data_IF_237447445182
#
_entry.id   IF_237447445182
#
_cell.length_a   1.000
_cell.length_b   1.000
_cell.length_c   1.000
_cell.angle_alpha   90.00
_cell.angle_beta   90.00
_cell.angle_gamma   90.00
#
_symmetry.space_group_name_H-M   'P 1'
#
loop_
_entity.id
_entity.type
_entity.pdbx_description
1 polymer ?
#
# COMPACT_ATOMS: atom_id res chain seq x y z
N UNK A 1 -24.39 14.89 71.64
CA UNK A 1 -24.28 13.98 70.25
C UNK A 1 -23.84 14.91 68.80
N UNK A 2 -22.69 14.41 68.38
CA UNK A 2 -22.08 15.31 67.29
C UNK A 2 -22.33 14.12 65.85
N UNK A 3 -22.88 14.46 65.25
CA UNK A 3 -22.89 14.08 63.66
C UNK A 3 -21.76 14.44 63.17
N UNK A 4 -20.87 13.52 62.17
CA UNK A 4 -20.29 13.60 61.27
C UNK A 4 -20.57 13.91 59.89
N UNK A 5 -19.92 15.18 59.38
CA UNK A 5 -20.56 15.51 57.72
C UNK A 5 -19.32 14.26 57.04
N UNK A 6 -20.14 13.78 56.85
CA UNK A 6 -19.85 13.14 55.30
C UNK A 6 -19.42 14.21 53.64
N UNK A 7 -17.86 13.97 53.32
CA UNK A 7 -17.20 14.98 52.63
C UNK A 7 -17.99 13.97 51.04
N UNK A 8 -18.74 14.06 50.60
CA UNK A 8 -19.09 13.37 48.73
C UNK A 8 -17.80 14.08 47.95
N UNK A 9 -16.99 13.64 47.59
CA UNK A 9 -15.54 14.29 46.51
C UNK A 9 -16.22 13.41 44.93
N UNK A 10 -17.16 14.24 44.37
CA UNK A 10 -17.53 14.07 43.58
C UNK A 10 -16.39 14.15 42.29
N UNK A 11 -15.69 12.95 41.76
CA UNK A 11 -14.76 13.01 41.00
C UNK A 11 -15.45 12.92 39.34
N UNK A 12 -15.32 14.39 38.63
CA UNK A 12 -15.47 14.30 36.89
C UNK A 12 -14.67 13.64 36.50
N UNK A 13 -15.30 12.59 35.97
CA UNK A 13 -14.11 11.82 35.14
C UNK A 13 -14.24 12.38 33.50
N UNK A 14 -13.35 13.67 33.40
CA UNK A 14 -13.40 14.36 31.97
C UNK A 14 -12.92 13.12 31.22
N UNK A 15 -13.64 12.42 30.26
CA UNK A 15 -13.56 12.00 28.94
C UNK A 15 -13.37 13.03 28.33
N UNK A 16 -11.94 12.85 27.85
CA UNK A 16 -11.89 13.37 26.55
C UNK A 16 -11.91 12.93 25.03
N UNK A 17 -12.75 12.85 24.41
CA UNK A 17 -13.33 12.12 23.76
C UNK A 17 -12.65 12.83 22.42
N UNK A 18 -11.82 12.96 22.07
CA UNK A 18 -10.64 13.49 21.04
C UNK A 18 -11.20 12.64 19.48
N UNK A 19 -12.03 13.66 19.04
CA UNK A 19 -12.06 13.01 17.85
C UNK A 19 -10.81 13.13 17.13
N UNK A 20 -9.98 11.68 16.83
CA UNK A 20 -9.72 12.16 15.76
C UNK A 20 -9.60 12.96 14.35
N UNK A 21 -8.60 14.15 14.24
CA UNK A 21 -8.44 14.47 12.92
C UNK A 21 -8.64 13.90 11.91
N UNK A 22 -10.11 13.71 10.68
CA UNK A 22 -10.10 13.19 9.91
C UNK A 22 -9.47 14.09 8.93
N UNK A 23 -8.47 13.45 7.38
CA UNK A 23 -7.95 14.34 6.56
C UNK A 23 -8.32 13.94 5.16
N UNK A 24 -8.92 14.83 4.16
CA UNK A 24 -9.16 13.93 2.66
C UNK A 24 -8.29 14.62 1.87
N UNK A 25 -7.72 13.72 1.25
CA UNK A 25 -7.02 13.97 0.13
C UNK A 25 -7.36 13.51 -1.26
N UNK A 26 -8.25 14.15 -2.16
CA UNK A 26 -8.41 13.45 -3.14
C UNK A 26 -7.67 12.89 -4.28
N UNK A 27 -7.94 11.64 -4.16
CA UNK A 27 -7.26 11.10 -5.79
C UNK A 27 -7.40 11.70 -7.07
N UNK A 28 -6.73 12.68 -7.50
CA UNK A 28 -6.69 13.25 -8.86
C UNK A 28 -7.48 12.10 -9.77
N UNK A 29 -8.63 12.34 -10.44
CA UNK A 29 -8.81 11.37 -11.88
C UNK A 29 -7.96 11.29 -12.84
N UNK A 30 -7.02 12.41 -12.76
CA UNK A 30 -6.42 12.93 -13.98
C UNK A 30 -5.16 11.84 -13.57
N UNK A 31 -4.41 11.51 -12.74
CA UNK A 31 -3.93 10.56 -12.54
C UNK A 31 -3.69 9.17 -12.80
N UNK A 32 -4.91 8.58 -12.75
CA UNK A 32 -5.45 7.44 -13.33
C UNK A 32 -4.42 6.50 -12.77
N UNK A 33 -4.09 5.60 -13.01
CA UNK A 33 -3.33 4.51 -12.64
C UNK A 33 -1.42 4.81 -12.91
N UNK A 34 -1.56 5.48 -13.52
CA UNK A 34 -0.05 6.32 -14.22
C UNK A 34 1.25 6.41 -12.89
N UNK A 35 2.22 5.53 -13.02
CA UNK A 35 3.46 5.52 -11.72
C UNK A 35 3.75 7.04 -11.48
N UNK A 36 3.52 6.55 -10.21
CA UNK A 36 3.95 8.05 -9.32
C UNK A 36 5.33 8.64 -9.60
N UNK A 37 6.21 8.35 -9.91
CA UNK A 37 7.23 8.15 -10.95
C UNK A 37 7.94 7.22 -11.49
N UNK A 38 9.31 7.24 -11.61
CA UNK A 38 10.11 6.50 -12.52
C UNK A 38 10.75 6.03 -11.33
N UNK A 39 10.87 4.29 -11.31
CA UNK A 39 11.83 3.23 -10.64
C UNK A 39 12.93 3.34 -10.55
N UNK A 40 13.85 3.49 -9.64
CA UNK A 40 15.38 4.09 -9.79
C UNK A 40 16.22 2.55 -8.84
N UNK A 41 15.05 1.41 -8.83
CA UNK A 41 15.80 0.52 -8.41
C UNK A 41 16.19 -0.53 -9.74
N UNK A 42 17.71 -1.50 -9.03
CA UNK A 42 18.14 -2.21 -10.34
C UNK A 42 17.27 -3.72 -10.46
N UNK A 43 17.06 -4.25 -11.65
CA UNK A 43 16.22 -5.70 -11.21
C UNK A 43 17.61 -6.75 -10.71
N UNK A 44 17.02 -7.94 -10.34
CA UNK A 44 18.29 -9.20 -9.77
C UNK A 44 18.64 -9.33 -11.33
N UNK A 45 19.97 -9.71 -10.70
CA UNK A 45 21.32 -10.05 -12.23
C UNK A 45 20.68 -11.36 -12.33
N UNK A 46 20.73 -11.68 -13.58
CA UNK A 46 20.81 -12.93 -14.12
C UNK A 46 21.53 -13.87 -13.56
N UNK A 47 21.10 -15.19 -12.91
CA UNK A 47 21.89 -16.18 -12.25
C UNK A 47 22.11 -17.14 -13.09
N UNK A 48 22.76 -18.37 -13.18
CA UNK A 48 23.04 -19.42 -13.88
C UNK A 48 22.08 -20.34 -14.14
N UNK A 49 21.25 -19.92 -15.28
CA UNK A 49 20.45 -21.01 -15.96
C UNK A 49 19.20 -20.17 -15.76
N UNK A 50 19.22 -19.21 -15.11
CA UNK A 50 18.10 -17.71 -14.95
C UNK A 50 18.29 -16.82 -15.05
N UNK A 51 17.71 -16.25 -16.64
CA UNK A 51 18.03 -14.84 -16.73
C UNK A 51 17.08 -13.84 -15.77
N UNK A 52 15.96 -14.42 -15.74
CA UNK A 52 14.92 -13.27 -14.70
C UNK A 52 15.23 -14.06 -13.24
N UNK A 53 15.90 -14.09 -12.39
CA UNK A 53 15.42 -14.71 -11.35
C UNK A 53 14.48 -14.48 -10.29
N UNK A 54 13.02 -14.67 -9.74
CA UNK A 54 11.97 -14.91 -9.18
C UNK A 54 12.39 -14.21 -8.04
N UNK A 55 13.64 -12.93 -7.97
CA UNK A 55 13.60 -12.29 -7.11
C UNK A 55 13.19 -10.81 -7.06
N UNK A 56 13.05 -9.69 -5.97
CA UNK A 56 12.97 -8.34 -5.94
C UNK A 56 14.02 -7.39 -5.34
N UNK A 57 14.82 -6.67 -5.58
CA UNK A 57 15.82 -5.46 -5.26
C UNK A 57 15.04 -4.57 -4.86
N UNK A 58 15.43 -3.95 -3.95
CA UNK A 58 14.75 -3.11 -3.18
C UNK A 58 15.73 -1.77 -2.40
N UNK A 59 15.70 -0.03 -3.44
CA UNK A 59 16.28 0.40 -2.53
C UNK A 59 15.31 1.33 -2.01
N UNK A 60 15.75 1.79 -0.29
CA UNK A 60 14.96 2.80 0.29
C UNK A 60 15.66 4.12 1.33
N UNK A 61 15.33 5.02 0.81
CA UNK A 61 16.07 6.06 2.08
C UNK A 61 14.86 6.88 2.62
N UNK A 62 14.87 8.13 2.48
CA UNK A 62 14.43 9.59 2.92
C UNK A 62 14.75 10.26 1.63
N UNK A 63 13.83 11.30 1.42
CA UNK A 63 14.09 12.43 0.69
C UNK A 63 13.79 13.79 1.36
N UNK A 64 13.66 14.78 1.00
CA UNK A 64 13.83 15.75 1.78
C UNK A 64 12.34 15.93 2.74
N UNK A 65 12.32 17.02 3.86
CA UNK A 65 11.07 17.11 4.43
C UNK A 65 10.83 15.76 5.64
N UNK A 66 11.12 14.44 5.10
CA UNK A 66 10.19 13.47 6.15
C UNK A 66 10.03 12.43 4.96
N UNK A 67 9.69 12.18 3.84
CA UNK A 67 9.22 11.72 2.86
C UNK A 67 9.82 10.24 2.71
N UNK A 68 9.50 8.99 3.76
CA UNK A 68 10.39 8.04 3.14
C UNK A 68 9.90 7.70 1.79
N UNK A 69 10.41 6.80 1.05
CA UNK A 69 10.63 6.02 -0.16
C UNK A 69 10.85 4.80 -0.44
N UNK A 70 10.72 3.79 -1.34
CA UNK A 70 11.31 2.49 -1.94
C UNK A 70 10.86 2.45 -3.43
N UNK A 71 12.02 1.96 -4.04
CA UNK A 71 11.95 1.99 -5.32
C UNK A 71 12.30 -0.05 -5.28
N UNK A 72 11.63 -0.73 -6.18
CA UNK A 72 11.50 -2.20 -5.93
C UNK A 72 11.32 -2.24 -7.62
N UNK A 73 12.51 -3.15 -8.25
CA UNK A 73 12.64 -3.51 -9.46
C UNK A 73 12.87 -5.47 -9.09
N UNK A 74 11.74 -6.21 -9.70
CA UNK A 74 11.93 -7.47 -9.56
C UNK A 74 11.50 -8.53 -10.94
N UNK A 75 11.55 -9.42 -10.76
CA UNK A 75 10.56 -10.44 -12.10
C UNK A 75 9.58 -11.56 -11.13
N UNK A 76 8.59 -11.43 -11.72
CA UNK A 76 7.53 -12.97 -11.46
C UNK A 76 7.41 -13.66 -12.78
N UNK A 77 7.70 -15.03 -12.37
CA UNK A 77 7.55 -15.64 -13.76
C UNK A 77 6.03 -16.36 -13.70
N UNK A 78 5.36 -15.71 -14.10
CA UNK A 78 4.08 -15.28 -14.34
C UNK A 78 3.95 -14.28 -15.79
N UNK A 79 2.89 -14.70 -16.41
CA UNK A 79 2.20 -13.63 -17.76
C UNK A 79 1.48 -12.34 -17.17
N UNK A 80 1.60 -11.24 -18.12
CA UNK A 80 1.29 -9.80 -17.66
C UNK A 80 -0.80 -10.25 -17.27
N UNK A 81 -1.27 -11.49 -18.15
CA UNK A 81 -3.04 -11.34 -17.59
C UNK A 81 -3.01 -12.23 -16.29
N UNK A 82 -1.88 -12.84 -15.92
CA UNK A 82 -1.86 -13.71 -14.48
C UNK A 82 -1.48 -12.09 -13.64
N UNK A 83 -0.54 -11.37 -13.55
CA UNK A 83 -0.36 -10.29 -12.69
C UNK A 83 -1.85 -10.06 -12.82
N UNK A 84 -2.37 -9.24 -14.01
CA UNK A 84 -3.75 -8.24 -13.77
C UNK A 84 -4.40 -9.00 -12.91
N UNK A 85 -4.77 -10.66 -13.02
CA UNK A 85 -5.73 -11.29 -12.39
C UNK A 85 -5.56 -11.51 -10.42
N UNK A 86 -3.86 -11.34 -10.76
CA UNK A 86 -3.32 -11.19 -9.08
C UNK A 86 -3.89 -10.11 -8.32
N UNK A 87 -3.56 -8.80 -9.20
CA UNK A 87 -3.94 -7.27 -8.58
C UNK A 87 -5.76 -7.19 -8.87
N UNK A 88 -6.27 -7.84 -8.47
CA UNK A 88 -7.57 -7.50 -8.65
C UNK A 88 -7.83 -8.76 -7.05
N UNK A 89 -7.05 -9.33 -6.68
CA UNK A 89 -7.08 -9.79 -4.95
C UNK A 89 -6.88 -8.74 -4.25
N UNK A 90 -7.41 -8.34 -3.36
CA UNK A 90 -7.06 -6.78 -2.44
C UNK A 90 -6.07 -7.25 -1.45
N UNK A 91 -5.81 -8.46 -1.10
CA UNK A 91 -5.15 -9.34 -0.65
C UNK A 91 -3.63 -8.93 -0.61
N UNK A 92 -3.36 -9.09 -1.71
CA UNK A 92 -2.18 -8.60 -2.66
C UNK A 92 -1.49 -7.38 -2.15
N UNK A 93 -2.46 -6.21 -2.00
CA UNK A 93 -2.23 -5.17 -1.91
C UNK A 93 -2.16 -4.40 -0.20
N UNK A 94 -2.54 -5.80 0.55
CA UNK A 94 -2.42 -5.53 2.12
C UNK A 94 -1.42 -4.90 2.62
N UNK A 95 -1.58 -4.37 3.91
CA UNK A 95 -0.52 -3.45 4.72
C UNK A 95 -0.65 -4.55 5.74
N UNK A 96 0.25 -5.55 6.05
CA UNK A 96 0.81 -6.23 6.89
C UNK A 96 0.92 -6.01 8.43
N UNK A 97 1.38 -4.35 8.66
CA UNK A 97 1.75 -3.83 9.76
C UNK A 97 0.19 -3.28 10.52
N UNK A 98 -0.98 -3.55 9.94
CA UNK A 98 -2.77 -2.96 10.53
C UNK A 98 -3.46 -4.30 11.64
N UNK A 99 -4.11 -4.03 12.16
CA UNK A 99 -4.82 -4.57 13.07
C UNK A 99 -6.47 -5.13 12.32
N UNK A 100 -6.79 -4.79 11.57
CA UNK A 100 -8.10 -4.73 10.38
C UNK A 100 -7.74 -4.00 9.35
N UNK A 101 -8.45 -4.58 8.70
CA UNK A 101 -9.00 -4.12 7.28
C UNK A 101 -10.45 -4.54 6.97
N UNK A 102 -11.15 -3.67 5.97
CA UNK A 102 -12.48 -3.77 5.49
C UNK A 102 -11.99 -3.16 3.92
N UNK A 103 -12.30 -4.25 3.19
CA UNK A 103 -12.23 -4.26 1.13
C UNK A 103 -13.79 -3.44 1.05
N UNK A 104 -13.83 -2.29 0.27
CA UNK A 104 -15.10 -1.73 -0.29
C UNK A 104 -14.39 -2.19 -2.30
N UNK A 105 -15.12 -2.88 -2.84
CA UNK A 105 -14.39 -3.25 -4.24
C UNK A 105 -15.42 -2.20 -5.33
N UNK A 106 -14.94 -2.19 -6.54
CA UNK A 106 -15.67 -1.49 -7.51
C UNK A 106 -15.83 0.29 -7.19
N UNK A 107 -14.90 1.11 -6.59
CA UNK A 107 -15.10 2.04 -5.98
C UNK A 107 -15.56 3.25 -6.93
N UNK A 108 -14.64 2.92 -8.07
CA UNK A 108 -14.49 3.97 -9.12
C UNK A 108 -14.35 3.36 -10.59
N UNK A 109 -15.76 2.40 -11.13
CA UNK A 109 -15.62 1.81 -12.07
C UNK A 109 -15.50 2.34 -13.60
N UNK A 110 -15.06 3.05 -13.47
CA UNK A 110 -14.97 3.44 -14.76
C UNK A 110 -13.05 2.94 -14.82
N UNK A 111 -12.49 2.60 -13.90
CA UNK A 111 -11.04 1.96 -14.00
C UNK A 111 -11.36 0.24 -13.97
N UNK A 112 -10.45 -0.72 -14.90
CA UNK A 112 -10.70 -2.01 -14.68
C UNK A 112 -10.26 -2.75 -13.36
N UNK A 113 -9.55 -2.26 -12.53
CA UNK A 113 -9.59 -2.90 -11.39
C UNK A 113 -9.77 -1.25 -10.16
N UNK A 114 -10.21 -1.44 -9.34
CA UNK A 114 -11.16 -0.27 -8.48
C UNK A 114 -11.43 -0.74 -7.00
N UNK A 115 -10.55 -0.47 -5.94
CA UNK A 115 -11.49 -0.86 -4.86
C UNK A 115 -10.54 -0.12 -3.91
N UNK A 116 -11.36 0.09 -2.72
CA UNK A 116 -10.39 0.83 -1.54
C UNK A 116 -10.10 -0.28 -0.05
N UNK A 117 -9.17 0.07 0.65
CA UNK A 117 -8.98 -0.82 1.83
C UNK A 117 -9.06 0.17 2.79
N UNK A 118 -9.90 0.22 3.64
CA UNK A 118 -10.11 0.84 5.31
C UNK A 118 -9.09 -0.24 6.22
N UNK A 119 -8.18 0.42 7.00
CA UNK A 119 -7.41 0.09 7.55
C UNK A 119 -7.33 0.78 9.04
N UNK A 120 -6.91 -0.07 9.90
CA UNK A 120 -6.95 0.35 11.63
C UNK A 120 -5.79 0.06 12.07
N UNK A 121 -5.11 0.61 12.66
CA UNK A 121 -3.64 -0.08 12.87
C UNK A 121 -3.64 1.27 14.89
N UNK A 122 -3.12 0.09 15.97
CA UNK A 122 -2.59 1.16 17.33
C UNK A 122 -3.43 0.71 18.43
N UNK A 123 -3.02 1.16 19.44
CA UNK A 123 -3.53 0.34 20.88
C UNK A 123 -5.33 0.51 20.97
N UNK A 124 -5.54 -0.36 21.65
CA UNK A 124 -7.39 -0.21 22.04
C UNK A 124 -7.82 1.37 22.21
N UNK A 125 -6.67 2.05 23.03
CA UNK A 125 -7.34 3.52 23.71
C UNK A 125 -7.28 4.63 22.83
N UNK A 126 -6.58 3.96 21.34
CA UNK A 126 -6.13 5.46 20.31
C UNK A 126 -6.03 4.43 19.07
N UNK A 127 -7.02 4.10 18.20
CA UNK A 127 -7.07 3.22 16.90
C UNK A 127 -6.48 4.76 16.04
N UNK A 128 -6.37 4.92 14.79
CA UNK A 128 -5.55 5.19 13.95
C UNK A 128 -6.62 4.57 12.86
N UNK A 129 -7.05 5.18 11.96
CA UNK A 129 -7.82 4.74 10.99
C UNK A 129 -7.64 5.27 9.72
N UNK A 130 -7.67 5.11 8.66
CA UNK A 130 -7.17 5.52 7.08
C UNK A 130 -7.95 4.54 6.34
N UNK A 131 -7.96 5.13 4.93
CA UNK A 131 -8.46 4.73 3.82
C UNK A 131 -7.46 4.84 2.28
N UNK A 132 -6.83 3.67 2.28
CA UNK A 132 -6.21 3.62 0.52
C UNK A 132 -7.48 3.30 -0.67
N UNK A 133 -7.13 4.38 -1.35
CA UNK A 133 -7.79 3.99 -2.41
C UNK A 133 -6.68 3.05 -3.88
N UNK A 134 -7.39 2.15 -4.23
CA UNK A 134 -6.64 1.62 -5.61
C UNK A 134 -7.28 1.78 -6.70
N UNK A 135 -6.45 2.07 -7.77
CA UNK A 135 -6.61 2.20 -9.13
C UNK A 135 -5.80 1.07 -10.17
N UNK A 136 -6.32 0.51 -11.44
CA UNK A 136 -5.16 -0.24 -12.06
C UNK A 136 -5.98 -0.81 -13.28
N UNK A 137 -5.00 -1.08 -14.02
CA UNK A 137 -5.59 -1.66 -15.79
C UNK A 137 -4.40 -1.82 -16.53
N UNK A 138 -4.81 -1.67 -18.05
CA UNK A 138 -3.51 -1.84 -18.71
C UNK A 138 -3.62 -0.14 -19.17
N UNK A 139 -2.04 -0.09 -19.48
CA UNK A 139 -1.34 1.52 -19.28
C UNK A 139 -1.04 1.04 -21.24
N UNK A 140 -1.10 -0.03 -21.37
CA UNK A 140 -0.74 -0.57 -22.81
C UNK A 140 -1.34 -1.30 -23.75
N UNK A 141 -1.73 -1.47 -24.53
CA UNK A 141 -3.09 -2.42 -25.06
C UNK A 141 -4.31 -2.55 -24.21
N UNK A 142 -4.82 -3.64 -24.43
CA UNK A 142 -5.77 -3.77 -23.14
C UNK A 142 -6.10 -4.99 -22.38
N UNK A 143 -7.34 -4.74 -21.49
CA UNK A 143 -7.42 -5.18 -20.26
C UNK A 143 -7.20 -7.15 -20.77
N UNK A 144 -7.89 -7.32 -22.01
CA UNK A 144 -7.81 -8.69 -22.40
C UNK A 144 -6.33 -9.29 -22.91
N UNK A 145 -5.52 -8.32 -24.02
CA UNK A 145 -4.11 -8.15 -24.10
C UNK A 145 -3.56 -7.15 -23.86
N UNK A 146 -2.83 -7.24 -22.23
CA UNK A 146 -2.10 -6.30 -21.88
C UNK A 146 -0.94 -6.07 -22.68
N UNK A 147 0.09 -5.01 -22.67
CA UNK A 147 1.69 -4.94 -23.04
C UNK A 147 2.26 -4.22 -21.62
N UNK A 148 1.00 -3.52 -21.41
CA UNK A 148 1.77 -2.36 -19.87
C UNK A 148 1.22 -2.61 -18.92
N UNK A 149 0.84 -3.06 -17.49
CA UNK A 149 -0.31 -2.74 -16.70
C UNK A 149 0.50 -1.71 -15.59
N UNK A 150 -0.50 -1.01 -15.38
CA UNK A 150 0.03 -0.01 -14.29
C UNK A 150 -1.06 -0.08 -13.46
N UNK A 151 -0.87 0.16 -11.57
CA UNK A 151 -1.32 0.04 -10.69
C UNK A 151 -1.26 1.48 -9.67
N UNK A 152 -1.86 1.80 -9.47
CA UNK A 152 -1.78 2.79 -8.34
C UNK A 152 -2.87 3.28 -7.29
N UNK A 153 -2.34 3.49 -6.01
CA UNK A 153 -2.92 4.18 -5.00
C UNK A 153 -2.32 4.78 -3.95
N UNK A 154 -3.34 5.68 -2.96
CA UNK A 154 -3.50 6.80 -2.91
C UNK A 154 -3.86 7.12 -1.25
N UNK A 155 -3.68 6.72 -0.14
CA UNK A 155 -4.52 7.53 1.33
C UNK A 155 -5.25 8.54 0.73
N UNK A 156 -6.84 8.59 0.81
CA UNK A 156 -7.50 9.57 0.28
C UNK A 156 -8.12 10.15 1.53
N UNK A 157 -8.56 9.02 2.70
CA UNK A 157 -8.64 9.50 4.20
C UNK A 157 -8.32 8.96 5.30
N UNK A 158 -8.22 9.62 6.24
CA UNK A 158 -7.96 9.13 7.96
C UNK A 158 -7.01 9.93 8.50
N UNK A 159 -6.03 9.51 9.69
CA UNK A 159 -5.79 10.28 10.53
C UNK A 159 -4.24 11.44 9.67
N UNK A 160 -4.43 12.50 10.38
CA UNK A 160 -3.46 13.26 10.34
C UNK A 160 -2.19 12.80 10.56
N UNK A 161 -1.29 11.66 11.28
CA UNK A 161 -0.32 11.25 11.43
C UNK A 161 0.13 10.46 10.34
N UNK A 162 -0.71 9.97 9.23
CA UNK A 162 -0.35 9.61 7.92
C UNK A 162 -0.40 10.68 6.80
N UNK A 163 0.57 11.36 6.56
CA UNK A 163 0.36 12.75 5.83
C UNK A 163 0.72 11.96 4.44
N UNK A 164 1.62 11.37 3.87
CA UNK A 164 1.21 10.61 2.64
C UNK A 164 0.98 9.07 2.80
N UNK A 165 0.35 8.50 1.86
CA UNK A 165 1.20 6.82 1.85
C UNK A 165 0.22 6.53 0.25
N UNK A 166 0.92 6.80 -0.61
CA UNK A 166 0.87 6.10 -2.15
C UNK A 166 2.02 5.60 -2.99
N UNK A 167 1.65 4.59 -3.82
CA UNK A 167 2.55 3.84 -5.03
C UNK A 167 2.42 3.95 -5.85
N UNK A 168 2.93 3.03 -6.60
CA UNK A 168 2.52 2.80 -7.73
C UNK A 168 3.39 1.46 -8.17
N UNK A 169 2.96 0.70 -9.31
CA UNK A 169 3.43 -0.15 -9.71
C UNK A 169 2.78 -0.31 -11.81
N UNK A 170 4.61 -0.97 -11.97
CA UNK A 170 4.56 -0.85 -13.67
C UNK A 170 4.56 -2.48 -13.61
N UNK A 171 4.20 -2.84 -14.69
CA UNK A 171 4.54 -4.26 -15.05
C UNK A 171 4.55 -4.61 -16.39
N UNK A 172 5.40 -4.91 -16.97
CA UNK A 172 6.11 -5.20 -18.60
C UNK A 172 6.20 -6.86 -18.83
N UNK A 173 5.97 -7.11 -20.06
CA UNK A 173 6.61 -7.76 -20.54
C UNK A 173 7.66 -8.34 -20.80
N UNK A 174 8.76 -9.68 -20.03
CA UNK A 174 10.21 -9.75 -20.28
C UNK A 174 10.96 -10.40 -20.74
N UNK A 175 9.59 -11.33 -21.23
CA UNK A 175 9.57 -12.65 -22.12
C UNK A 175 9.45 -13.87 -21.79
N UNK A 176 9.89 -14.75 -22.28
CA UNK A 176 9.00 -16.50 -21.55
C UNK A 176 8.52 -16.47 -20.99
N UNK A 177 7.42 -15.84 -20.70
CA UNK A 177 5.98 -16.23 -19.58
C UNK A 177 6.81 -15.19 -17.68
N UNK A 178 7.70 -14.65 -18.16
CA UNK A 178 8.38 -13.80 -17.07
C UNK A 178 7.48 -11.92 -17.11
N UNK A 179 7.13 -11.52 -16.43
CA UNK A 179 6.67 -10.21 -15.96
C UNK A 179 7.69 -9.52 -15.18
N UNK A 180 8.48 -8.16 -15.64
CA UNK A 180 9.07 -7.35 -14.98
C UNK A 180 8.14 -6.45 -14.00
N UNK A 181 8.67 -6.39 -12.81
CA UNK A 181 8.05 -5.31 -12.01
C UNK A 181 8.64 -4.44 -11.71
N UNK A 182 8.11 -2.94 -11.55
CA UNK A 182 9.00 -1.76 -11.12
C UNK A 182 7.76 -1.39 -9.60
N UNK A 183 8.21 -1.16 -8.80
CA UNK A 183 7.40 -0.77 -7.79
C UNK A 183 8.08 0.41 -6.89
N UNK A 184 7.31 1.36 -6.74
CA UNK A 184 7.52 2.83 -5.88
C UNK A 184 6.35 2.71 -4.66
N UNK A 185 7.00 3.11 -3.63
CA UNK A 185 6.22 3.65 -2.56
C UNK A 185 6.78 4.98 -1.58
N UNK A 186 5.80 5.84 -1.20
CA UNK A 186 6.03 6.84 -0.56
C UNK A 186 5.20 6.84 0.50
N UNK A 187 5.74 7.00 2.23
CA UNK A 187 5.32 7.39 3.09
C UNK A 187 5.43 8.54 4.26
N UNK A 188 5.08 9.48 4.64
CA UNK A 188 5.20 10.18 5.32
C UNK A 188 4.20 10.39 6.69
N UNK A 189 4.81 10.08 7.68
CA UNK A 189 4.01 9.83 9.07
C UNK A 189 4.79 10.80 9.92
N UNK A 190 4.30 11.55 11.03
CA UNK A 190 4.34 12.00 12.12
C UNK A 190 4.77 11.21 13.45
N UNK A 191 4.44 10.41 13.34
CA UNK A 191 4.50 9.28 14.74
C UNK A 191 5.82 8.28 14.37
N UNK A 192 6.26 7.91 13.30
CA UNK A 192 7.43 6.57 13.02
C UNK A 192 8.51 7.43 12.23
N UNK A 193 9.30 8.79 12.58
CA UNK A 193 9.97 9.62 12.08
C UNK A 193 11.07 9.13 11.38
N UNK A 194 11.49 7.73 12.12
CA UNK A 194 12.78 7.04 12.76
C UNK A 194 12.53 6.04 11.76
N UNK A 195 11.80 5.31 11.68
CA UNK A 195 11.19 3.74 10.96
C UNK A 195 10.87 3.78 9.13
N UNK A 196 10.73 5.09 8.75
CA UNK A 196 9.87 5.12 7.13
C UNK A 196 10.61 4.58 6.46
N UNK A 197 11.56 4.50 6.24
CA UNK A 197 12.74 3.36 4.73
C UNK A 197 11.97 2.27 5.32
N UNK A 198 12.46 1.87 6.38
CA UNK A 198 12.15 0.19 6.63
C UNK A 198 10.43 0.39 6.51
N UNK A 199 9.67 0.65 6.90
CA UNK A 199 8.09 0.68 6.52
C UNK A 199 7.78 0.66 5.13
N UNK A 200 8.76 1.50 4.57
CA UNK A 200 8.19 1.38 2.43
C UNK A 200 8.60 0.44 2.15
N UNK A 201 9.82 -0.23 2.70
CA UNK A 201 10.89 -1.20 2.21
C UNK A 201 9.99 -2.42 2.37
N UNK A 202 9.21 -2.69 3.62
CA UNK A 202 8.68 -3.75 3.93
C UNK A 202 7.35 -4.03 3.31
N UNK A 203 6.83 -2.66 3.06
CA UNK A 203 5.56 -2.50 2.24
C UNK A 203 6.01 -3.20 0.85
N UNK A 204 6.84 -2.37 -0.11
CA UNK A 204 7.10 -3.11 -1.49
C UNK A 204 7.69 -4.71 -1.55
N UNK A 205 8.06 -5.01 -0.25
CA UNK A 205 8.26 -6.36 -0.03
C UNK A 205 7.15 -7.19 -0.40
N UNK A 206 6.43 -6.82 0.88
CA UNK A 206 5.02 -7.74 0.97
C UNK A 206 4.24 -7.84 -0.17
N UNK A 207 4.42 -6.31 -1.36
CA UNK A 207 3.35 -6.44 -2.38
C UNK A 207 4.29 -7.95 -3.05
N UNK A 208 5.57 -7.83 -3.17
CA UNK A 208 6.25 -8.82 -4.16
C UNK A 208 5.62 -9.95 -3.52
N UNK A 209 5.74 -10.48 -2.59
CA UNK A 209 5.60 -11.85 -1.77
C UNK A 209 3.96 -12.15 -2.33
N UNK A 210 3.01 -11.34 -2.03
CA UNK A 210 1.51 -11.27 -2.34
C UNK A 210 1.43 -11.39 -3.49
N UNK A 211 2.10 -10.87 -4.68
CA UNK A 211 1.97 -11.15 -6.07
C UNK A 211 2.37 -12.75 -6.84
N UNK A 212 3.61 -12.99 -5.99
CA UNK A 212 4.25 -14.34 -6.02
C UNK A 212 3.14 -15.44 -5.36
N UNK A 213 2.92 -14.92 -4.67
CA UNK A 213 2.12 -16.40 -3.93
C UNK A 213 0.87 -16.41 -4.75
N UNK A 214 0.77 -15.22 -5.08
CA UNK A 214 -1.17 -15.16 -5.79
C UNK A 214 -0.81 -15.74 -7.21
N UNK A 215 -0.19 -15.61 -8.12
CA UNK A 215 0.36 -16.09 -9.40
C UNK A 215 0.46 -17.58 -9.36
N UNK A 216 1.51 -18.20 -8.23
CA UNK A 216 1.84 -19.46 -8.10
C UNK A 216 0.62 -20.48 -7.42
N UNK A 217 -0.68 -19.55 -6.74
CA UNK A 217 -1.88 -20.45 -6.50
C UNK A 217 -1.70 -20.87 -4.86
N UNK A 218 -0.24 -19.91 -4.31
CA UNK A 218 0.04 -20.35 -3.07
C UNK A 218 -1.28 -19.29 -1.99
N UNK A 219 -1.72 -19.52 -0.56
CA UNK A 219 -1.62 -18.43 0.13
C UNK A 219 -0.98 -16.92 0.41
N UNK A 220 -1.96 -16.10 -0.35
CA UNK A 220 -1.64 -14.89 0.51
C UNK A 220 -1.31 -14.65 1.68
N UNK A 221 0.32 -14.33 1.84
CA UNK A 221 -0.03 -14.03 3.27
C UNK A 221 -0.87 -12.96 4.20
#
# INVERSE_FOLDING_TARGET
MRFPRALAVLGAVIVFAGCPDTTRTPFDPADGFQPIEPCTAAFPPATAGDPHPEEIQIVSDWREGRLAYAHGAGYLHATLPEVLEALRDPRVSRIHQTDSWDVTPNVEPEYPISFSIRYAAGPAIYKGRWTILYRGGALLGTVEAPQQLGFRYQKVEGIEDIRVQSGSLVAYDAGDGVTALELVCHLDTSSRADQGPEDVHGTVNDWFVGLRAKVHGAPVP
#
